data_IF_014635017386
#
_entry.id   IF_014635017386
#
_cell.length_a   1.000
_cell.length_b   1.000
_cell.length_c   1.000
_cell.angle_alpha   90.00
_cell.angle_beta   90.00
_cell.angle_gamma   90.00
#
_symmetry.space_group_name_H-M   'P 1'
#
loop_
_entity.id
_entity.type
_entity.pdbx_description
1 polymer ?
#
# COMPACT_ATOMS: atom_id res chain seq x y z
N UNK A 1 -6.93 -12.26 14.99
CA UNK A 1 -8.27 -10.93 15.01
C UNK A 1 -9.17 -11.28 15.66
N UNK A 2 -10.04 -9.83 15.44
CA UNK A 2 -11.69 -9.84 16.24
C UNK A 2 -12.45 -10.76 15.63
N UNK A 3 -12.52 -10.35 14.24
CA UNK A 3 -13.72 -11.87 13.76
C UNK A 3 -13.16 -13.20 13.63
N UNK A 4 -12.35 -13.71 13.78
CA UNK A 4 -11.48 -14.47 13.74
C UNK A 4 -11.80 -14.70 15.40
N UNK A 5 -11.72 -14.39 16.68
CA UNK A 5 -12.57 -14.95 17.89
C UNK A 5 -14.04 -14.70 18.04
N UNK A 6 -14.87 -13.72 17.29
CA UNK A 6 -15.98 -14.29 17.06
C UNK A 6 -16.22 -15.21 16.35
N UNK A 7 -15.71 -16.04 15.04
CA UNK A 7 -15.86 -17.23 14.40
C UNK A 7 -15.69 -18.20 15.04
N UNK A 8 -14.29 -18.13 16.38
CA UNK A 8 -14.75 -19.32 16.82
C UNK A 8 -15.29 -19.53 18.23
N UNK A 9 -16.15 -18.35 18.57
CA UNK A 9 -17.25 -18.10 19.76
C UNK A 9 -18.55 -18.88 19.06
N UNK A 10 -18.54 -18.28 17.30
CA UNK A 10 -19.84 -18.91 17.24
C UNK A 10 -19.98 -20.56 16.61
N UNK A 11 -18.87 -21.00 16.33
CA UNK A 11 -18.56 -22.36 16.00
C UNK A 11 -18.50 -22.88 17.69
N UNK A 12 -17.84 -22.41 18.53
CA UNK A 12 -18.29 -23.54 19.91
C UNK A 12 -19.48 -23.27 20.12
N UNK A 13 -20.19 -22.02 19.80
CA UNK A 13 -22.04 -22.22 20.16
C UNK A 13 -22.81 -23.14 19.58
N UNK A 14 -22.32 -23.21 18.12
CA UNK A 14 -23.12 -24.36 16.95
C UNK A 14 -22.41 -25.47 17.57
N UNK A 15 -21.47 -25.94 18.27
CA UNK A 15 -21.02 -27.42 18.39
C UNK A 15 -21.55 -27.90 19.82
N UNK A 16 -21.72 -27.09 20.65
CA UNK A 16 -22.44 -26.77 22.08
C UNK A 16 -23.72 -27.39 21.93
N UNK A 17 -24.84 -26.77 20.92
CA UNK A 17 -26.02 -26.64 20.61
C UNK A 17 -26.17 -28.29 20.21
N UNK A 18 -25.71 -28.54 18.59
CA UNK A 18 -25.79 -29.50 18.48
C UNK A 18 -25.49 -31.02 19.29
N UNK A 19 -24.64 -30.52 20.19
CA UNK A 19 -24.54 -31.63 21.20
C UNK A 19 -25.56 -31.48 21.91
N UNK A 20 -26.35 -30.65 22.31
CA UNK A 20 -27.25 -30.23 23.46
C UNK A 20 -28.57 -30.93 22.45
N UNK A 21 -29.02 -30.96 21.13
CA UNK A 21 -29.95 -31.55 20.30
C UNK A 21 -29.30 -33.25 20.39
N UNK A 22 -28.45 -33.97 19.93
CA UNK A 22 -28.13 -34.95 19.92
C UNK A 22 -28.59 -35.76 21.23
N UNK A 23 -27.96 -34.84 22.23
CA UNK A 23 -28.91 -35.60 23.47
C UNK A 23 -29.83 -35.45 23.92
N UNK A 24 -30.54 -34.93 23.47
CA UNK A 24 -31.78 -34.58 23.47
C UNK A 24 -32.95 -35.71 22.70
N UNK A 25 -32.18 -35.54 21.38
CA UNK A 25 -32.91 -36.57 20.85
C UNK A 25 -32.63 -38.27 20.90
N UNK A 26 -31.27 -38.45 21.70
CA UNK A 26 -31.20 -39.57 22.37
C UNK A 26 -31.69 -39.96 23.30
N UNK A 27 -32.68 -39.48 23.98
CA UNK A 27 -33.11 -39.67 25.51
C UNK A 27 -34.66 -40.48 24.81
N UNK A 28 -34.59 -41.26 26.02
CA UNK A 28 -36.40 -42.24 25.64
C UNK A 28 -37.25 -41.33 25.25
N UNK A 29 -37.21 -40.36 25.99
CA UNK A 29 -38.76 -40.01 25.85
C UNK A 29 -38.79 -38.36 24.97
N UNK A 30 -39.66 -38.44 24.16
CA UNK A 30 -39.83 -37.45 22.86
C UNK A 30 -39.82 -36.16 24.01
N UNK A 31 -38.73 -35.08 23.30
CA UNK A 31 -38.56 -33.73 24.50
C UNK A 31 -38.49 -32.39 23.07
N UNK A 32 -39.19 -31.57 23.02
CA UNK A 32 -39.28 -30.90 22.45
C UNK A 32 -37.70 -29.86 22.65
N UNK A 33 -37.31 -29.97 20.79
CA UNK A 33 -36.32 -29.19 20.29
C UNK A 33 -36.15 -28.30 19.61
N UNK A 34 -37.68 -27.72 19.43
CA UNK A 34 -37.92 -25.99 18.79
C UNK A 34 -37.05 -24.97 19.13
N UNK A 35 -37.01 -24.68 20.34
CA UNK A 35 -36.07 -23.47 21.20
C UNK A 35 -34.79 -23.97 20.54
N UNK A 36 -34.28 -25.12 20.36
CA UNK A 36 -32.78 -25.53 20.68
C UNK A 36 -33.05 -25.58 18.86
N UNK A 37 -33.47 -25.66 17.91
CA UNK A 37 -33.50 -25.43 16.49
C UNK A 37 -33.17 -24.08 16.12
N UNK A 38 -34.31 -23.08 16.50
CA UNK A 38 -34.02 -21.90 16.38
C UNK A 38 -32.53 -21.19 16.62
N UNK A 39 -31.97 -21.83 17.85
CA UNK A 39 -30.70 -21.48 18.34
C UNK A 39 -29.50 -22.09 17.21
N UNK A 40 -29.73 -23.03 17.04
CA UNK A 40 -28.88 -23.84 15.79
C UNK A 40 -29.19 -22.60 14.53
N UNK A 41 -30.17 -22.42 14.17
CA UNK A 41 -30.55 -21.72 13.00
C UNK A 41 -29.78 -20.30 13.18
N UNK A 42 -30.17 -19.95 14.49
CA UNK A 42 -29.30 -18.47 14.61
C UNK A 42 -27.76 -18.57 14.56
N UNK A 43 -27.19 -19.76 15.61
CA UNK A 43 -25.93 -20.23 15.35
C UNK A 43 -25.39 -19.99 13.98
N UNK A 44 -25.77 -21.11 13.26
CA UNK A 44 -25.24 -21.07 11.80
C UNK A 44 -25.85 -19.63 10.81
N UNK A 45 -26.83 -18.62 10.74
CA UNK A 45 -26.80 -17.55 10.14
C UNK A 45 -25.47 -16.34 11.12
N UNK A 46 -25.42 -16.69 12.00
CA UNK A 46 -24.25 -15.68 12.88
C UNK A 46 -22.86 -16.15 12.18
N UNK A 47 -22.65 -17.14 11.87
CA UNK A 47 -21.45 -18.09 11.16
C UNK A 47 -21.51 -17.54 10.10
N UNK A 48 -22.16 -17.55 9.53
CA UNK A 48 -22.41 -17.20 7.82
C UNK A 48 -22.01 -15.99 7.56
N UNK A 49 -22.55 -14.48 8.70
CA UNK A 49 -22.60 -13.32 8.74
C UNK A 49 -20.91 -13.16 8.69
N UNK A 50 -20.37 -13.95 9.86
CA UNK A 50 -18.90 -13.72 10.60
C UNK A 50 -17.40 -14.16 9.20
N UNK A 51 -18.33 -15.14 8.26
CA UNK A 51 -17.46 -15.82 7.07
C UNK A 51 -17.35 -14.57 5.75
N UNK A 52 -18.84 -13.89 5.47
CA UNK A 52 -19.07 -12.77 4.60
C UNK A 52 -17.64 -11.81 5.38
N UNK A 53 -17.80 -11.44 6.21
CA UNK A 53 -16.76 -10.28 6.70
C UNK A 53 -15.60 -10.77 7.04
N UNK A 54 -15.26 -12.10 6.85
CA UNK A 54 -13.76 -12.04 6.54
C UNK A 54 -13.57 -12.55 5.44
N UNK A 55 -14.03 -12.61 4.49
CA UNK A 55 -13.91 -12.80 2.84
C UNK A 55 -13.43 -11.05 2.66
N UNK A 56 -14.49 -10.44 2.93
CA UNK A 56 -14.17 -9.26 2.75
C UNK A 56 -12.82 -8.20 3.35
N UNK A 57 -12.83 -8.93 4.79
CA UNK A 57 -11.70 -8.38 5.03
C UNK A 57 -10.42 -9.07 4.58
N UNK A 58 -10.42 -10.46 4.17
CA UNK A 58 -9.34 -10.75 2.78
C UNK A 58 -8.99 -10.23 1.52
N UNK A 59 -10.34 -10.01 0.99
CA UNK A 59 -10.08 -8.73 0.12
C UNK A 59 -9.20 -7.34 0.49
N UNK A 60 -9.97 -6.88 0.95
CA UNK A 60 -9.35 -5.31 1.43
C UNK A 60 -7.49 -5.49 1.99
N UNK A 61 -7.49 -6.59 2.62
CA UNK A 61 -5.83 -7.07 3.52
C UNK A 61 -5.37 -7.48 1.75
N UNK A 62 -5.59 -8.05 0.60
CA UNK A 62 -5.20 -8.63 -0.82
C UNK A 62 -4.92 -7.31 -1.53
N UNK A 63 -6.07 -6.71 -0.80
CA UNK A 63 -5.86 -5.22 -2.52
C UNK A 63 -5.08 -4.27 -0.91
N UNK A 64 -4.51 -4.28 0.07
CA UNK A 64 -3.56 -3.24 0.58
C UNK A 64 -1.99 -4.09 0.49
N UNK A 65 -1.99 -5.44 0.39
CA UNK A 65 -0.78 -6.14 0.22
C UNK A 65 -0.46 -5.64 -1.13
N UNK A 66 -1.18 -5.76 -2.34
CA UNK A 66 -0.67 -5.33 -3.69
C UNK A 66 -0.28 -3.92 -3.62
N UNK A 67 -0.69 -3.04 -2.85
CA UNK A 67 -0.29 -1.69 -2.72
C UNK A 67 1.20 -1.24 -2.08
N UNK A 68 1.39 -2.42 -0.85
CA UNK A 68 2.43 -1.96 -0.03
C UNK A 68 3.37 -2.47 -1.30
N UNK A 69 2.88 -3.71 -1.82
CA UNK A 69 4.57 -4.09 -2.43
C UNK A 69 4.84 -2.82 -3.87
N UNK A 70 3.74 -2.70 -4.66
CA UNK A 70 4.08 -1.58 -5.71
C UNK A 70 4.89 -1.03 -5.03
N UNK A 71 4.77 0.30 -3.89
CA UNK A 71 5.21 0.86 -3.09
C UNK A 71 6.36 0.33 -2.54
N UNK A 72 6.41 -0.48 -1.94
CA UNK A 72 8.16 -1.40 -1.81
C UNK A 72 8.74 -1.58 -2.89
N UNK A 73 8.73 -2.18 -4.08
CA UNK A 73 8.95 -2.02 -5.46
C UNK A 73 9.72 -0.85 -6.11
N UNK A 74 8.75 0.39 -5.75
CA UNK A 74 9.14 2.04 -6.03
C UNK A 74 10.20 2.56 -5.28
N UNK A 75 10.06 2.36 -4.02
CA UNK A 75 11.43 2.33 -3.15
C UNK A 75 12.58 1.99 -3.45
N UNK A 76 12.72 0.37 -3.90
CA UNK A 76 12.99 -0.09 -4.01
C UNK A 76 14.49 0.74 -5.27
N UNK A 77 13.26 0.52 -6.50
CA UNK A 77 13.89 1.31 -8.07
C UNK A 77 14.59 2.67 -7.43
N UNK A 78 14.00 3.63 -6.80
CA UNK A 78 14.23 5.04 -6.64
C UNK A 78 15.51 4.78 -5.77
N UNK A 79 15.84 3.89 -4.73
CA UNK A 79 16.79 3.36 -3.71
C UNK A 79 18.30 2.99 -4.87
N UNK A 80 17.88 2.28 -5.59
CA UNK A 80 18.65 1.57 -6.90
C UNK A 80 19.31 2.57 -7.91
N UNK A 81 18.35 3.83 -8.39
CA UNK A 81 18.76 4.56 -9.43
C UNK A 81 19.54 5.01 -8.41
N UNK A 82 19.47 5.61 -7.26
CA UNK A 82 20.38 6.63 -6.18
C UNK A 82 21.66 6.13 -6.30
N UNK A 83 22.23 4.96 -6.38
CA UNK A 83 23.17 3.88 -6.30
C UNK A 83 23.36 3.52 -4.98
N UNK A 84 21.98 3.24 -3.96
CA UNK A 84 22.06 2.91 -2.89
C UNK A 84 20.83 1.84 -2.39
N UNK A 85 21.02 1.30 -2.87
CA UNK A 85 19.71 -0.20 -3.25
C UNK A 85 19.25 -0.88 -1.74
N UNK A 86 18.15 -0.39 -1.54
CA UNK A 86 17.43 -0.95 0.06
C UNK A 86 16.97 -2.25 -0.16
N UNK A 87 17.39 -3.40 0.39
CA UNK A 87 16.95 -4.51 0.16
C UNK A 87 15.32 -4.91 0.58
N UNK A 88 14.33 -3.47 -0.33
CA UNK A 88 13.25 -3.75 0.53
C UNK A 88 12.03 -3.81 -0.77
N UNK A 89 12.10 -5.16 -1.66
CA UNK A 89 11.51 -4.87 -2.53
C UNK A 89 9.47 -5.48 -1.92
N UNK A 90 9.04 -5.71 -3.30
CA UNK A 90 7.56 -5.84 -2.88
C UNK A 90 7.64 -7.22 -2.55
N UNK A 91 8.66 -8.38 -2.74
CA UNK A 91 8.54 -9.64 -2.25
C UNK A 91 8.49 -9.71 -0.49
N UNK A 92 8.81 -8.46 0.12
CA UNK A 92 8.18 -8.58 1.48
C UNK A 92 6.93 -8.98 2.04
N UNK A 93 6.25 -8.44 1.05
CA UNK A 93 4.44 -9.20 1.38
C UNK A 93 4.23 -10.54 0.80
N UNK A 94 4.40 -11.23 0.54
CA UNK A 94 4.03 -12.93 -0.24
C UNK A 94 4.43 -14.02 1.11
N UNK A 95 3.03 -14.40 1.04
CA UNK A 95 2.70 -15.52 2.01
C UNK A 95 4.10 -16.31 2.78
N UNK A 96 4.65 -15.83 3.89
CA UNK A 96 6.02 -16.86 4.72
C UNK A 96 5.53 -16.85 5.95
N UNK A 97 4.11 -17.17 6.65
CA UNK A 97 4.13 -17.35 7.66
C UNK A 97 4.48 -16.20 8.80
N UNK A 98 5.18 -15.58 8.75
CA UNK A 98 5.71 -14.62 9.43
C UNK A 98 4.38 -12.60 9.33
N UNK A 99 4.63 -12.07 10.03
CA UNK A 99 4.01 -11.16 9.61
C UNK A 99 4.86 -9.72 8.47
N UNK A 100 4.19 -9.32 8.03
CA UNK A 100 4.99 -8.41 6.47
C UNK A 100 5.70 -7.61 7.97
N UNK A 101 5.26 -6.78 8.77
CA UNK A 101 6.21 -5.94 9.74
C UNK A 101 7.73 -6.61 10.41
N UNK A 102 7.74 -8.20 10.79
CA UNK A 102 8.79 -8.40 10.95
C UNK A 102 9.96 -8.86 9.90
N UNK A 103 9.24 -9.25 8.81
CA UNK A 103 10.14 -9.05 7.56
C UNK A 103 10.29 -7.66 7.23
N UNK A 104 10.41 -6.74 6.86
CA UNK A 104 10.41 -5.63 7.49
C UNK A 104 11.66 -4.95 8.35
N UNK A 105 11.63 -5.66 9.79
CA UNK A 105 12.42 -5.13 10.61
C UNK A 105 13.94 -6.22 10.21
N UNK A 106 13.68 -7.69 9.76
CA UNK A 106 14.43 -8.27 9.68
C UNK A 106 15.48 -7.46 8.12
N UNK A 107 14.75 -6.94 7.32
CA UNK A 107 15.61 -6.57 5.96
C UNK A 107 16.43 -5.50 6.28
N UNK A 108 15.74 -4.56 7.31
CA UNK A 108 16.46 -2.99 7.66
C UNK A 108 17.34 -4.14 8.42
N UNK A 109 17.22 -4.82 9.55
CA UNK A 109 18.53 -5.53 10.43
C UNK A 109 19.47 -5.75 9.51
N UNK A 110 19.53 -6.31 7.97
CA UNK A 110 20.63 -6.25 7.08
C UNK A 110 21.16 -5.16 6.85
N UNK A 111 21.17 -3.88 6.77
CA UNK A 111 21.64 -2.66 6.42
C UNK A 111 21.90 -1.69 7.49
N UNK A 112 21.20 -1.80 8.95
CA UNK A 112 21.83 -1.00 10.06
C UNK A 112 21.25 -2.08 11.34
N UNK A 113 22.54 -2.15 12.10
CA UNK A 113 22.41 -2.86 13.17
C UNK A 113 21.38 -2.10 14.00
N UNK A 114 19.97 -2.89 14.21
CA UNK A 114 18.84 -2.42 14.40
C UNK A 114 18.72 -4.10 15.20
N UNK A 115 18.78 -4.07 16.89
CA UNK A 115 17.86 -5.29 17.98
C UNK A 115 16.65 -5.36 17.56
N UNK A 116 16.71 -7.25 16.87
CA UNK A 116 15.21 -7.46 16.41
C UNK A 116 14.75 -7.42 17.56
N UNK A 117 14.93 -7.29 18.97
CA UNK A 117 14.45 -7.55 19.73
C UNK A 117 13.73 -6.52 19.95
N UNK A 118 13.74 -5.28 19.90
CA UNK A 118 13.20 -3.87 20.26
C UNK A 118 12.33 -3.62 19.08
N UNK A 119 11.25 -3.29 19.85
CA UNK A 119 9.65 -2.55 19.49
C UNK A 119 9.78 -1.62 18.31
N UNK A 120 10.42 -2.39 17.09
CA UNK A 120 10.24 -1.11 15.53
C UNK A 120 8.63 -0.21 15.65
N UNK A 121 9.02 1.07 15.67
CA UNK A 121 7.04 1.52 15.20
C UNK A 121 7.09 1.49 13.71
N UNK A 122 6.21 2.02 13.63
CA UNK A 122 6.07 2.63 12.42
C UNK A 122 6.55 4.18 12.02
N UNK A 123 6.84 4.98 13.19
CA UNK A 123 7.75 5.97 12.76
C UNK A 123 9.23 6.30 12.47
N UNK A 124 9.52 4.78 13.34
CA UNK A 124 11.05 4.55 13.00
C UNK A 124 11.72 3.70 11.80
N UNK A 125 10.38 3.51 11.37
CA UNK A 125 10.21 2.64 9.57
C UNK A 125 10.71 4.30 8.49
N UNK A 126 9.63 4.75 9.33
CA UNK A 126 9.07 5.95 8.23
C UNK A 126 10.97 6.96 8.83
N UNK A 127 11.66 7.33 9.86
CA UNK A 127 12.77 8.07 9.98
C UNK A 127 13.64 6.97 9.48
N UNK A 128 13.76 5.81 8.78
CA UNK A 128 15.04 5.22 8.53
C UNK A 128 14.78 5.25 7.17
N UNK A 129 13.55 5.10 6.73
CA UNK A 129 13.49 5.74 4.87
C UNK A 129 13.78 6.56 4.47
N UNK A 130 13.41 7.89 6.05
CA UNK A 130 13.98 9.15 5.25
C UNK A 130 15.68 9.45 5.26
N UNK A 131 15.62 8.82 6.19
CA UNK A 131 17.19 8.65 6.70
C UNK A 131 18.42 8.17 5.27
N UNK A 132 17.75 7.07 4.46
CA UNK A 132 18.54 6.25 3.53
C UNK A 132 18.44 6.99 2.56
N UNK A 133 16.57 8.04 2.26
CA UNK A 133 16.14 8.68 0.93
C UNK A 133 17.51 10.28 0.79
N UNK A 134 17.48 10.82 2.20
CA UNK A 134 18.36 11.81 2.19
C UNK A 134 19.48 11.88 2.33
N UNK A 135 20.31 11.05 2.59
CA UNK A 135 21.62 10.67 2.89
C UNK A 135 22.69 10.53 1.51
N UNK A 136 22.38 10.42 0.61
CA UNK A 136 22.85 9.85 -0.41
C UNK A 136 22.68 11.19 -1.71
N UNK A 137 21.48 12.20 -1.30
CA UNK A 137 22.10 12.99 -2.31
C UNK A 137 22.88 14.22 -2.69
N UNK A 138 23.61 13.35 -3.12
CA UNK A 138 25.05 14.34 -3.74
C UNK A 138 23.91 15.24 -4.74
N UNK A 139 24.29 16.65 -4.68
CA UNK A 139 23.40 17.66 -5.04
C UNK A 139 23.66 16.98 -6.75
N UNK A 140 22.37 17.08 -7.24
CA UNK A 140 22.50 16.76 -8.61
C UNK A 140 23.12 17.40 -9.31
N UNK A 141 23.75 17.69 -10.56
CA UNK A 141 25.07 18.59 -11.19
C UNK A 141 23.84 19.57 -11.46
N UNK A 142 23.83 20.79 -11.53
CA UNK A 142 22.84 21.64 -11.97
C UNK A 142 22.96 21.61 -13.64
N UNK A 143 21.89 20.98 -14.08
CA UNK A 143 21.93 21.07 -15.86
C UNK A 143 21.99 22.54 -16.16
N UNK A 144 22.94 22.71 -17.04
CA UNK A 144 22.83 24.00 -16.85
C UNK A 144 22.37 24.14 -18.52
N UNK A 145 20.85 24.75 -18.42
CA UNK A 145 20.09 24.73 -20.03
C UNK A 145 21.03 25.97 -20.34
N UNK A 146 21.86 25.61 -21.49
CA UNK A 146 22.15 26.59 -22.56
C UNK A 146 21.55 27.30 -23.17
N UNK A 147 21.24 28.64 -22.57
CA UNK A 147 20.54 29.56 -23.35
C UNK A 147 20.97 29.74 -24.66
N UNK A 148 20.49 29.40 -25.99
CA UNK A 148 20.76 29.37 -27.36
C UNK A 148 21.67 30.57 -27.32
N UNK A 149 22.88 30.64 -28.17
CA UNK A 149 23.37 31.22 -29.07
C UNK A 149 22.79 32.74 -29.03
N UNK A 150 23.34 33.87 -28.52
CA UNK A 150 23.18 35.35 -28.95
C UNK A 150 24.28 35.07 -30.10
N UNK A 151 23.83 34.93 -31.15
CA UNK A 151 24.28 35.26 -32.38
C UNK A 151 24.82 36.66 -32.58
N UNK A 152 25.77 37.04 -32.67
CA UNK A 152 26.39 38.44 -32.73
C UNK A 152 26.21 38.59 -34.29
N UNK A 153 24.65 38.77 -34.78
CA UNK A 153 24.32 39.68 -35.83
C UNK A 153 25.13 40.95 -35.94
N UNK A 154 25.78 40.72 -37.14
CA UNK A 154 26.36 41.99 -37.89
C UNK A 154 25.36 43.61 -37.67
N UNK A 155 25.93 44.24 -37.03
CA UNK A 155 25.81 45.90 -37.40
C UNK A 155 26.03 46.14 -38.75
N UNK A 156 25.22 45.66 -40.15
CA UNK A 156 25.65 46.81 -41.16
C UNK A 156 23.70 46.51 -41.36
N UNK A 157 22.90 47.61 -41.65
CA UNK A 157 22.44 47.89 -42.50
C UNK A 157 21.64 49.33 -42.04
N UNK A 158 21.77 50.43 -43.30
CA UNK A 158 20.73 51.46 -42.92
C UNK A 158 19.87 52.22 -42.15
N UNK A 159 20.23 53.68 -42.01
CA UNK A 159 19.65 54.49 -42.95
C UNK A 159 18.59 54.28 -43.33
N UNK A 160 16.92 55.09 -42.71
CA UNK A 160 16.05 55.31 -43.05
C UNK A 160 15.02 54.28 -42.39
N UNK A 161 14.42 54.28 -41.24
CA UNK A 161 12.48 54.64 -41.27
C UNK A 161 11.49 53.81 -40.41
N UNK A 162 11.55 54.64 -39.40
CA UNK A 162 10.12 54.32 -38.66
C UNK A 162 9.97 53.17 -37.55
N UNK A 163 10.03 53.74 -36.95
CA UNK A 163 9.12 53.91 -35.50
C UNK A 163 8.05 52.70 -35.05
N UNK A 164 7.77 52.31 -33.67
CA UNK A 164 7.66 51.55 -32.93
C UNK A 164 6.35 51.14 -32.64
N UNK A 165 6.18 49.90 -32.02
CA UNK A 165 5.20 49.56 -31.54
C UNK A 165 4.80 47.74 -30.75
N UNK A 166 5.10 47.47 -29.44
CA UNK A 166 4.27 46.99 -28.74
C UNK A 166 4.04 45.10 -29.07
N UNK A 167 3.78 44.41 -28.22
CA UNK A 167 3.39 44.38 -26.92
C UNK A 167 3.06 42.99 -26.31
N UNK A 168 3.65 42.20 -25.84
CA UNK A 168 2.96 40.89 -24.64
C UNK A 168 2.51 39.40 -25.08
N UNK A 169 3.21 38.70 -23.97
CA UNK A 169 2.66 37.87 -23.49
C UNK A 169 3.05 36.21 -23.86
N UNK A 170 3.21 35.28 -22.87
CA UNK A 170 2.59 33.91 -22.97
C UNK A 170 3.39 33.21 -21.83
N UNK A 171 3.68 33.11 -20.73
CA UNK A 171 2.73 32.00 -19.65
C UNK A 171 4.04 30.95 -19.43
N UNK A 172 3.85 31.32 -17.95
CA UNK A 172 4.89 30.47 -16.57
C UNK A 172 4.17 28.96 -16.57
N UNK A 173 4.58 27.79 -16.03
CA UNK A 173 5.24 26.92 -16.98
C UNK A 173 4.78 25.44 -15.99
N UNK A 174 3.16 24.67 -15.86
CA UNK A 174 3.00 23.57 -15.45
C UNK A 174 1.72 23.00 -16.26
N UNK A 175 2.43 22.97 -17.51
CA UNK A 175 1.26 22.71 -18.55
C UNK A 175 1.78 21.51 -19.64
N UNK A 176 2.04 20.35 -19.47
CA UNK A 176 2.72 19.62 -20.79
C UNK A 176 2.90 18.04 -20.13
N UNK A 177 2.05 17.71 -18.88
CA UNK A 177 1.94 16.06 -18.56
C UNK A 177 0.31 15.46 -19.28
N UNK A 178 -0.45 16.24 -19.89
CA UNK A 178 -1.68 15.59 -20.56
C UNK A 178 -1.57 14.23 -21.14
N UNK A 179 -1.14 13.52 -21.08
CA UNK A 179 -1.00 12.43 -22.17
C UNK A 179 -2.40 12.11 -21.73
N UNK A 180 -2.98 11.98 -23.07
CA UNK A 180 -4.05 11.58 -23.84
C UNK A 180 -4.56 10.22 -23.56
N UNK A 181 -6.15 10.56 -22.77
CA UNK A 181 -6.93 8.99 -22.39
C UNK A 181 -7.54 9.20 -23.45
N UNK A 182 -7.03 8.55 -24.65
CA UNK A 182 -8.10 8.02 -25.77
C UNK A 182 -7.74 6.81 -26.71
N UNK A 183 -7.81 5.66 -25.78
CA UNK A 183 -7.83 4.72 -27.23
C UNK A 183 -7.57 3.16 -25.98
N UNK A 184 -8.88 2.95 -26.14
CA UNK A 184 -8.94 1.36 -25.88
C UNK A 184 -10.94 1.47 -25.60
N UNK A 185 -11.64 1.14 -26.03
CA UNK A 185 -12.86 0.55 -26.33
C UNK A 185 -12.66 -0.86 -25.56
#
# INVERSE_FOLDING_TARGET
MEEEKELERFCTLLRNVQVAILTKLKGERPTEVDHMNTLLNYAYQQILCCVDRLEQLNETLRSASLSVSAALNLIYLITFLKGNPLPLDGTIVNNSGQSIWERIKWAISTFKPIDSNINFSSNDLRYFLQSVCEGNCSTMAYIREDSKEEEEEKDTDNDDNDEPQQSESIVDPLISGLLSFDEFN
#
